data_IF_351182671205
#
_entry.id   IF_351182671205
#
_cell.length_a   1.000
_cell.length_b   1.000
_cell.length_c   1.000
_cell.angle_alpha   90.00
_cell.angle_beta   90.00
_cell.angle_gamma   90.00
#
_symmetry.space_group_name_H-M   'P 1'
#
loop_
_entity.id
_entity.type
_entity.pdbx_description
1 polymer ?
#
# COMPACT_ATOMS: atom_id res chain seq x y z
N UNK A 1 -18.05 -9.76 -5.35
CA UNK A 1 -17.14 -9.92 -4.75
C UNK A 1 -16.69 -9.68 -3.22
N UNK A 2 -17.00 -10.03 -1.75
CA UNK A 2 -16.54 -9.62 -1.01
C UNK A 2 -14.87 -8.92 -1.11
N UNK A 3 -15.50 -7.13 -1.22
CA UNK A 3 -14.03 -6.38 -1.24
C UNK A 3 -13.24 -6.74 -0.20
N UNK A 4 -11.74 -6.62 -0.58
CA UNK A 4 -10.35 -6.85 0.86
C UNK A 4 -11.09 -5.15 1.51
N UNK A 5 -11.59 -4.28 1.26
CA UNK A 5 -11.52 -3.47 1.94
C UNK A 5 -12.68 -3.33 3.27
N UNK A 6 -13.35 -4.71 3.12
CA UNK A 6 -14.57 -4.77 4.12
C UNK A 6 -13.98 -5.39 5.59
N UNK A 7 -12.66 -5.94 5.35
CA UNK A 7 -11.92 -7.03 6.50
C UNK A 7 -12.21 -5.45 7.52
N UNK A 8 -11.85 -6.20 9.13
CA UNK A 8 -11.98 -5.18 10.19
C UNK A 8 -10.19 -4.80 10.53
N UNK A 9 -9.95 -3.92 10.32
CA UNK A 9 -8.58 -3.81 11.64
C UNK A 9 -8.01 -4.89 11.83
N UNK A 10 -8.81 -5.83 12.77
CA UNK A 10 -8.01 -6.19 13.85
C UNK A 10 -7.78 -7.63 12.81
N UNK A 11 -8.04 -7.92 11.56
CA UNK A 11 -7.98 -9.06 10.54
C UNK A 11 -6.75 -8.63 9.82
N UNK A 12 -6.43 -7.51 9.42
CA UNK A 12 -5.53 -6.74 8.40
C UNK A 12 -4.22 -6.36 9.41
N UNK A 13 -4.27 -5.94 10.68
CA UNK A 13 -3.46 -6.22 11.47
C UNK A 13 -2.39 -7.45 11.97
N UNK A 14 -2.73 -8.28 12.21
CA UNK A 14 -1.99 -9.15 12.66
C UNK A 14 -1.54 -10.01 11.26
N UNK A 15 -1.61 -9.88 9.41
CA UNK A 15 -1.16 -10.16 8.78
C UNK A 15 -0.15 -9.46 8.06
N UNK A 16 -0.05 -7.99 8.28
CA UNK A 16 0.86 -6.97 8.25
C UNK A 16 2.11 -7.48 9.37
N UNK A 17 1.70 -7.39 10.75
CA UNK A 17 2.72 -7.95 11.35
C UNK A 17 3.41 -8.81 11.22
N UNK A 18 2.92 -10.11 10.95
CA UNK A 18 3.41 -11.70 10.05
C UNK A 18 4.42 -11.43 8.86
N UNK A 19 3.90 -10.32 7.77
CA UNK A 19 4.69 -10.02 6.97
C UNK A 19 5.62 -9.00 7.46
N UNK A 20 5.49 -8.05 8.47
CA UNK A 20 6.46 -7.53 9.01
C UNK A 20 7.85 -8.46 10.05
N UNK A 21 7.35 -9.43 10.64
CA UNK A 21 8.24 -10.32 11.25
C UNK A 21 8.76 -11.26 10.36
N UNK A 22 8.85 -11.53 9.16
CA UNK A 22 8.77 -12.29 8.69
C UNK A 22 10.15 -11.68 7.63
N UNK A 23 9.48 -11.05 7.71
CA UNK A 23 10.65 -9.92 6.78
C UNK A 23 11.87 -9.31 7.35
N UNK A 24 11.25 -9.29 8.46
CA UNK A 24 12.99 -8.95 9.84
C UNK A 24 13.77 -10.51 10.13
N UNK A 25 12.94 -11.47 9.72
CA UNK A 25 13.45 -12.74 10.15
C UNK A 25 14.62 -13.30 9.40
N UNK A 26 15.70 -13.53 10.68
CA UNK A 26 16.46 -14.60 10.14
C UNK A 26 16.95 -15.95 10.36
N UNK A 27 16.99 -16.90 9.60
CA UNK A 27 17.51 -18.20 9.89
C UNK A 27 19.37 -18.38 10.09
N UNK A 28 19.70 -18.32 11.35
CA UNK A 28 21.02 -18.87 11.37
C UNK A 28 21.38 -20.01 10.59
N UNK A 29 22.39 -19.85 9.68
CA UNK A 29 23.12 -21.06 8.53
C UNK A 29 22.06 -21.13 7.74
N UNK A 30 21.24 -21.15 7.51
CA UNK A 30 20.07 -20.82 6.22
C UNK A 30 19.79 -19.73 5.13
N UNK A 31 20.61 -19.30 4.81
CA UNK A 31 21.16 -17.87 3.66
C UNK A 31 19.48 -18.23 2.79
N UNK A 32 19.81 -19.51 2.29
CA UNK A 32 18.32 -19.52 0.66
C UNK A 32 16.71 -19.36 1.78
N UNK A 33 16.55 -20.07 3.03
CA UNK A 33 15.32 -19.98 3.30
C UNK A 33 15.07 -18.97 4.53
N UNK A 34 16.35 -17.52 4.22
CA UNK A 34 15.90 -16.30 4.71
C UNK A 34 15.72 -15.77 3.90
N UNK A 35 16.22 -15.90 2.99
CA UNK A 35 15.92 -14.81 1.42
C UNK A 35 14.46 -15.31 1.05
N UNK A 36 13.94 -16.17 0.75
CA UNK A 36 12.60 -16.85 0.56
C UNK A 36 11.70 -16.03 1.53
N UNK A 37 12.09 -16.02 3.40
CA UNK A 37 11.30 -15.59 4.11
C UNK A 37 10.97 -14.11 4.21
N UNK A 38 11.83 -13.69 4.23
CA UNK A 38 12.29 -12.04 3.46
C UNK A 38 11.23 -11.20 2.50
N UNK A 39 11.42 -12.29 1.35
CA UNK A 39 10.41 -11.83 0.35
C UNK A 39 9.50 -12.17 -0.01
N UNK A 40 8.57 -13.18 0.96
CA UNK A 40 7.25 -13.46 1.60
C UNK A 40 6.59 -12.54 2.22
N UNK A 41 7.68 -11.91 3.11
CA UNK A 41 7.56 -11.04 4.06
C UNK A 41 7.03 -9.68 3.89
N UNK A 42 8.30 -8.98 2.64
CA UNK A 42 8.16 -7.95 2.28
C UNK A 42 6.60 -7.75 0.97
N UNK A 43 6.91 -9.19 0.36
CA UNK A 43 4.97 -9.18 -0.30
C UNK A 43 4.04 -9.06 0.26
N UNK A 44 3.68 -10.04 1.74
CA UNK A 44 2.56 -9.45 2.34
C UNK A 44 2.48 -7.86 2.82
N UNK A 45 3.35 -7.45 3.17
CA UNK A 45 3.46 -5.75 4.29
C UNK A 45 2.92 -5.36 2.83
N UNK A 46 3.53 -5.44 0.98
CA UNK A 46 3.35 -4.59 0.55
C UNK A 46 1.88 -4.80 0.03
N UNK A 47 1.13 -5.82 0.24
CA UNK A 47 0.01 -6.58 -0.12
C UNK A 47 -1.45 -5.56 0.10
N UNK A 48 -1.05 -4.25 1.34
CA UNK A 48 -2.08 -3.85 2.48
C UNK A 48 -1.80 -2.45 1.28
N UNK A 49 -0.94 -1.99 0.69
CA UNK A 49 -1.06 -0.26 0.26
C UNK A 49 -1.87 -0.55 -1.35
N UNK A 50 -0.81 -1.72 -2.02
CA UNK A 50 -1.72 -2.25 -2.94
C UNK A 50 -2.95 -2.62 -3.34
N UNK A 51 -3.69 -3.44 -2.43
CA UNK A 51 -4.92 -3.63 -2.77
C UNK A 51 -5.80 -2.40 -2.37
N UNK A 52 -5.44 -1.45 -1.15
CA UNK A 52 -6.11 -0.20 -0.77
C UNK A 52 -6.05 0.52 -2.13
N UNK A 53 -4.58 0.88 -2.38
CA UNK A 53 -4.85 1.77 -3.80
C UNK A 53 -6.05 1.29 -5.00
N UNK A 54 -5.72 -0.18 -5.42
CA UNK A 54 -6.39 -0.50 -6.27
C UNK A 54 -7.72 -0.59 -6.28
N UNK A 55 -8.51 -1.04 -4.83
CA UNK A 55 -9.77 -0.82 -4.51
C UNK A 55 -10.37 0.66 -4.17
N UNK A 56 -9.68 1.51 -3.53
CA UNK A 56 -10.06 3.09 -3.52
C UNK A 56 -10.07 3.66 -4.66
N UNK A 57 -9.07 3.37 -5.63
CA UNK A 57 -9.64 4.17 -6.80
C UNK A 57 -10.77 3.52 -7.84
N UNK A 58 -11.02 2.37 -7.60
CA UNK A 58 -12.49 2.00 -8.58
C UNK A 58 -13.34 2.68 -7.58
N UNK A 59 -13.26 3.30 -6.39
CA UNK A 59 -14.55 4.12 -5.95
C UNK A 59 -14.33 5.67 -5.80
N UNK A 60 -13.40 6.08 -5.96
CA UNK A 60 -12.72 7.50 -6.42
C UNK A 60 -14.19 7.88 -7.35
N UNK A 61 -14.47 9.42 -7.25
CA UNK A 61 -15.50 10.10 -7.96
C UNK A 61 -15.04 10.43 -8.85
N UNK A 62 -15.91 10.37 -10.01
CA UNK A 62 -15.47 10.49 -11.56
C UNK A 62 -15.28 11.83 -11.38
N UNK A 63 -15.32 13.02 -10.84
CA UNK A 63 -14.76 14.70 -11.04
C UNK A 63 -13.36 14.75 -10.46
N UNK A 64 -12.49 13.71 -9.68
CA UNK A 64 -11.52 13.82 -9.55
C UNK A 64 -10.37 12.35 -10.43
N UNK A 65 -9.34 12.91 -11.52
CA UNK A 65 -8.17 12.26 -11.71
C UNK A 65 -7.34 11.90 -11.35
N UNK A 66 -6.89 10.64 -11.21
CA UNK A 66 -5.37 10.10 -10.81
C UNK A 66 -4.28 9.38 -11.42
N UNK A 67 -3.52 9.12 -11.93
CA UNK A 67 -2.73 8.87 -12.36
C UNK A 67 -2.52 7.14 -11.82
N UNK A 68 -3.91 6.63 -11.91
CA UNK A 68 -3.11 4.74 -11.77
C UNK A 68 -1.92 3.81 -12.27
N UNK A 69 -1.68 4.59 -13.67
CA UNK A 69 -0.82 3.90 -14.14
C UNK A 69 0.69 3.86 -13.62
N UNK A 70 0.81 5.33 -13.38
CA UNK A 70 1.96 5.92 -12.56
C UNK A 70 2.34 5.40 -11.40
N UNK A 71 0.69 4.87 -10.25
CA UNK A 71 0.59 4.18 -8.94
C UNK A 71 1.54 2.93 -9.19
N UNK A 72 1.07 2.03 -10.28
CA UNK A 72 1.25 0.19 -10.89
C UNK A 72 2.78 0.45 -11.55
N UNK A 73 3.38 1.31 -12.15
CA UNK A 73 4.92 1.39 -12.56
C UNK A 73 5.51 1.63 -11.48
N UNK A 74 5.39 2.35 -10.40
CA UNK A 74 6.43 2.61 -9.14
C UNK A 74 6.12 1.33 -8.26
N UNK A 75 4.96 1.24 -8.38
CA UNK A 75 4.68 -0.71 -7.20
C UNK A 75 6.07 -1.69 -8.41
N UNK A 76 5.53 -1.75 -9.75
CA UNK A 76 6.64 -2.83 -10.12
C UNK A 76 8.16 -2.25 -9.89
N UNK A 77 8.58 -1.58 -9.90
CA UNK A 77 9.92 -0.72 -9.83
C UNK A 77 10.10 -1.00 -8.54
N UNK A 78 9.55 -0.88 -7.56
CA UNK A 78 9.58 -0.94 -6.36
C UNK A 78 9.86 -2.33 -6.07
N UNK A 79 8.77 -3.10 -6.14
CA UNK A 79 9.23 -4.62 -5.80
C UNK A 79 10.42 -5.47 -6.43
N UNK A 80 10.24 -4.84 -8.29
CA UNK A 80 11.20 -5.73 -8.65
C UNK A 80 12.70 -5.04 -8.17
N UNK A 81 12.95 -3.85 -8.02
CA UNK A 81 14.59 -3.83 -7.43
C UNK A 81 14.44 -3.92 -5.95
N UNK A 82 13.66 -4.30 -5.09
CA UNK A 82 13.33 -5.07 -4.11
C UNK A 82 13.80 -6.37 -3.68
N UNK A 83 12.89 -6.99 -4.33
CA UNK A 83 13.42 -8.71 -5.04
C UNK A 83 15.19 -8.87 -5.60
N UNK A 84 15.46 -8.00 -6.57
CA UNK A 84 17.07 -7.77 -7.44
C UNK A 84 17.87 -8.02 -5.59
N UNK A 85 17.82 -7.15 -5.07
CA UNK A 85 18.20 -6.53 -4.41
C UNK A 85 18.59 -7.93 -3.18
N UNK A 86 17.31 -8.46 -2.57
CA UNK A 86 17.56 -9.99 -1.68
C UNK A 86 18.52 -10.77 -2.42
N UNK A 87 18.07 -10.80 -4.03
CA UNK A 87 18.42 -12.01 -4.56
C UNK A 87 19.83 -12.18 -5.07
N UNK A 88 20.51 -10.44 -5.23
CA UNK A 88 21.85 -10.19 -5.44
C UNK A 88 22.95 -10.56 -4.44
N UNK A 89 22.11 -9.58 -3.31
CA UNK A 89 22.72 -10.12 -2.11
C UNK A 89 22.85 -11.32 -1.14
N UNK A 90 22.22 -11.86 -1.58
CA UNK A 90 22.22 -13.41 -0.42
C UNK A 90 21.28 -13.04 0.94
N UNK A 91 20.32 -12.01 0.66
CA UNK A 91 18.93 -11.57 1.84
C UNK A 91 19.86 -10.41 2.55
N UNK A 92 21.61 -9.93 2.08
CA UNK A 92 21.93 -9.03 3.44
C UNK A 92 21.41 -7.78 3.06
N UNK A 93 21.18 -7.50 1.61
CA UNK A 93 21.13 -6.08 1.31
C UNK A 93 22.34 -5.50 0.30
N UNK A 94 22.21 -4.25 -0.10
CA UNK A 94 23.06 -3.57 -0.72
C UNK A 94 23.87 -2.43 -0.69
N UNK A 95 24.57 -1.69 -0.32
CA UNK A 95 25.25 -0.46 -0.57
C UNK A 95 25.20 0.31 -1.93
N UNK A 96 24.40 1.05 -1.98
CA UNK A 96 24.79 1.88 -3.18
C UNK A 96 25.85 3.70 -2.74
N UNK A 97 26.96 3.72 -3.50
CA UNK A 97 27.61 4.90 -3.49
C UNK A 97 27.96 5.71 -4.58
N UNK A 98 28.32 7.23 -4.18
CA UNK A 98 28.10 8.16 -5.84
C UNK A 98 27.31 8.22 -6.75
N UNK A 99 27.41 8.02 -7.84
CA UNK A 99 26.29 7.79 -9.05
C UNK A 99 25.40 7.15 -9.14
N UNK A 100 25.86 5.45 -8.42
CA UNK A 100 25.07 4.78 -8.80
C UNK A 100 23.67 4.66 -7.25
N UNK A 101 23.87 5.83 -6.44
CA UNK A 101 22.95 6.10 -5.60
C UNK A 101 21.58 6.92 -6.39
N UNK A 102 21.29 7.62 -7.43
CA UNK A 102 21.03 8.42 -8.23
C UNK A 102 19.23 7.11 -8.27
N UNK A 103 19.67 5.97 -9.45
CA UNK A 103 18.22 5.12 -9.47
C UNK A 103 17.93 4.52 -8.16
N UNK A 104 18.79 4.76 -6.71
CA UNK A 104 18.04 4.64 -5.99
C UNK A 104 17.31 5.24 -4.68
N UNK A 105 17.35 6.68 -5.82
CA UNK A 105 16.96 7.66 -4.76
C UNK A 105 15.54 7.05 -5.50
N UNK A 106 15.44 7.28 -7.05
CA UNK A 106 14.00 6.87 -7.61
C UNK A 106 13.27 5.81 -6.75
N UNK A 107 14.01 4.57 -6.89
CA UNK A 107 13.74 3.80 -5.93
C UNK A 107 12.90 3.87 -4.61
N UNK A 108 13.47 4.51 -4.04
CA UNK A 108 13.54 5.27 -2.64
C UNK A 108 12.01 6.60 -3.06
N UNK A 109 12.13 7.26 -3.89
CA UNK A 109 10.50 7.82 -3.76
C UNK A 109 9.41 6.93 -4.50
N UNK A 110 9.60 6.14 -5.72
CA UNK A 110 8.55 5.10 -5.62
C UNK A 110 7.89 4.30 -4.89
N UNK A 111 8.49 3.93 -3.66
CA UNK A 111 8.24 3.14 -2.27
C UNK A 111 7.16 4.65 -1.89
N UNK A 112 8.02 5.98 -1.31
CA UNK A 112 7.14 6.97 -0.71
C UNK A 112 6.28 6.79 -1.47
N UNK A 113 5.86 7.45 -2.94
CA UNK A 113 4.59 7.62 -3.78
C UNK A 113 3.48 6.36 -3.47
N UNK A 114 4.14 5.07 -3.66
CA UNK A 114 3.07 3.83 -3.56
C UNK A 114 2.33 3.67 -1.87
N UNK A 115 3.60 4.49 -1.16
CA UNK A 115 2.78 4.53 0.35
C UNK A 115 1.55 5.53 0.33
N UNK A 116 1.97 6.75 -0.19
CA UNK A 116 1.58 7.95 -0.22
C UNK A 116 -0.33 7.53 -0.97
N UNK A 117 -0.21 6.97 -2.03
CA UNK A 117 -0.99 7.15 -2.93
C UNK A 117 -2.45 6.50 -2.58
N UNK A 118 -2.41 5.60 -1.64
CA UNK A 118 -3.84 5.05 -1.00
C UNK A 118 -4.36 6.20 -0.23
N UNK A 119 -3.44 6.67 1.04
CA UNK A 119 -3.84 8.09 2.00
C UNK A 119 -3.98 9.03 0.72
N UNK A 120 -3.84 9.56 -0.09
CA UNK A 120 -4.21 10.49 -1.38
C UNK A 120 -5.54 9.91 -1.83
N UNK A 121 -5.92 8.85 -2.05
CA UNK A 121 -7.33 8.29 -2.70
C UNK A 121 -8.47 8.48 -1.89
N UNK A 122 -7.64 8.35 -0.44
CA UNK A 122 -9.17 7.87 0.78
C UNK A 122 -9.46 9.48 0.98
N UNK A 123 -8.30 10.72 1.06
CA UNK A 123 -8.90 11.98 1.25
C UNK A 123 -9.72 12.53 0.04
N UNK A 124 -9.09 12.18 -1.07
CA UNK A 124 -10.21 12.40 -2.13
C UNK A 124 -11.26 11.87 -2.33
N UNK A 125 -11.64 10.89 -1.61
CA UNK A 125 -12.91 10.37 -1.93
C UNK A 125 -13.82 10.90 -0.89
N UNK A 126 -13.28 11.08 0.78
CA UNK A 126 -14.19 11.52 1.66
C UNK A 126 -14.16 13.28 1.91
N UNK A 127 -13.40 13.73 0.76
CA UNK A 127 -13.40 15.53 0.57
C UNK A 127 -14.17 15.73 -1.00
N UNK A 128 -14.36 14.48 -1.59
CA UNK A 128 -14.98 14.67 -3.03
C UNK A 128 -14.12 15.55 -3.58
N UNK A 129 -12.84 15.97 -3.77
CA UNK A 129 -12.06 16.49 -4.66
C UNK A 129 -10.78 16.48 -4.79
N UNK A 130 -9.69 16.70 -5.79
CA UNK A 130 -8.42 16.41 -5.27
C UNK A 130 -7.92 16.82 -4.26
N UNK A 131 -6.98 16.12 -3.63
CA UNK A 131 -6.26 16.07 -2.06
C UNK A 131 -5.02 16.88 -2.12
N UNK A 132 -4.68 18.02 -1.57
CA UNK A 132 -2.91 18.44 -2.20
C UNK A 132 -2.37 17.65 -0.83
N UNK A 133 -0.93 17.75 -1.14
CA UNK A 133 0.13 17.16 0.06
C UNK A 133 -0.35 17.09 0.98
N UNK A 134 -1.05 18.30 1.39
CA UNK A 134 -0.67 18.75 3.32
C UNK A 134 -2.16 18.15 3.87
N UNK A 135 -3.01 18.30 2.74
CA UNK A 135 -4.49 17.56 3.73
C UNK A 135 -4.16 15.87 3.45
N UNK A 136 -3.66 15.00 3.24
CA UNK A 136 -3.69 13.63 3.32
C UNK A 136 -2.21 13.30 4.20
N UNK A 137 -1.35 14.15 4.30
CA UNK A 137 -0.09 13.98 5.29
C UNK A 137 0.19 13.27 6.59
N UNK A 138 -1.44 13.26 7.12
CA UNK A 138 -1.36 12.79 8.44
C UNK A 138 -1.25 11.36 8.28
N UNK A 139 -2.51 11.29 6.97
CA UNK A 139 -2.75 9.74 6.53
C UNK A 139 -1.59 8.69 6.33
N UNK A 140 -0.66 9.99 5.02
CA UNK A 140 0.45 8.61 4.67
C UNK A 140 1.40 8.72 5.53
N UNK A 141 1.29 9.15 6.97
CA UNK A 141 2.47 8.75 7.96
C UNK A 141 1.94 7.73 8.94
N UNK A 142 0.11 7.41 8.59
CA UNK A 142 -0.39 6.44 9.38
C UNK A 142 -0.24 4.81 8.17
N UNK A 143 0.24 5.03 7.11
CA UNK A 143 0.61 4.21 6.10
C UNK A 143 1.76 3.82 6.24
N UNK A 144 2.82 5.24 6.62
CA UNK A 144 4.32 5.05 7.05
C UNK A 144 4.25 4.29 7.80
N UNK A 145 4.40 3.93 9.05
CA UNK A 145 4.35 3.47 10.45
C UNK A 145 3.09 2.26 10.67
N UNK A 146 2.51 1.88 9.56
CA UNK A 146 2.18 0.36 9.65
C UNK A 146 3.04 -0.31 10.70
N UNK A 147 1.91 -1.46 11.50
CA UNK A 147 0.78 -1.67 11.57
C UNK A 147 -0.23 -0.86 12.13
N UNK A 148 0.60 0.20 13.02
CA UNK A 148 0.28 1.02 13.70
C UNK A 148 -1.05 1.78 13.25
N UNK A 149 -0.65 2.61 11.62
CA UNK A 149 -2.25 3.28 11.50
C UNK A 149 -3.12 2.33 10.56
N UNK A 150 -3.10 1.09 10.95
CA UNK A 150 -4.67 0.04 9.90
C UNK A 150 -5.58 0.74 10.95
N UNK A 151 -5.20 0.85 12.64
CA UNK A 151 -6.23 1.20 13.36
C UNK A 151 -7.07 2.46 12.73
N UNK A 152 -6.55 3.44 12.19
CA UNK A 152 -7.29 4.81 11.86
C UNK A 152 -7.33 4.15 10.95
N UNK A 153 -6.78 4.24 9.67
CA UNK A 153 -7.26 3.76 8.35
C UNK A 153 -8.19 2.87 7.91
N UNK A 154 -8.39 1.92 8.37
CA UNK A 154 -9.49 0.87 8.11
C UNK A 154 -10.73 0.84 8.61
N UNK A 155 -10.87 1.71 9.84
CA UNK A 155 -12.01 2.26 9.85
C UNK A 155 -12.68 3.39 8.92
N UNK A 156 -12.06 4.27 8.14
CA UNK A 156 -12.28 5.34 7.19
C UNK A 156 -12.76 5.03 6.27
N UNK A 157 -11.68 3.75 5.67
CA UNK A 157 -12.17 2.80 4.36
C UNK A 157 -13.28 2.33 4.45
N UNK A 158 -13.66 1.50 5.78
CA UNK A 158 -14.76 0.62 5.90
C UNK A 158 -16.07 1.45 5.50
N UNK A 159 -16.02 2.68 6.17
CA UNK A 159 -17.35 3.84 5.54
C UNK A 159 -17.41 4.15 5.13
N UNK A 160 -16.06 4.20 3.93
CA UNK A 160 -16.28 4.83 2.39
C UNK A 160 -16.79 4.26 1.83
N UNK A 161 -16.47 2.61 1.89
CA UNK A 161 -16.84 1.42 1.15
C UNK A 161 -18.47 1.35 1.21
N UNK A 162 -19.02 1.53 2.73
CA UNK A 162 -20.01 1.38 2.71
C UNK A 162 -21.03 2.31 2.51
N UNK A 163 -21.06 3.51 2.21
CA UNK A 163 -21.18 4.82 2.06
C UNK A 163 -21.31 4.47 0.34
N UNK A 164 -20.56 4.21 -0.25
CA UNK A 164 -20.71 3.82 -1.58
C UNK A 164 -21.38 2.65 -2.23
N UNK A 165 -21.44 1.57 -1.29
CA UNK A 165 -22.45 0.40 -1.48
C UNK A 165 -23.96 0.97 -1.11
N UNK A 166 -24.76 1.58 -0.16
CA UNK A 166 -25.83 2.40 0.27
C UNK A 166 -26.19 2.83 -1.18
N UNK A 167 -25.31 3.87 -1.84
CA UNK A 167 -25.39 4.78 -2.51
C UNK A 167 -25.87 4.38 -4.10
N UNK A 168 -25.19 3.04 -4.16
CA UNK A 168 -25.71 2.29 -5.97
C UNK A 168 -27.26 1.58 -5.81
N UNK A 169 -27.11 1.40 -4.27
CA UNK A 169 -28.47 0.36 -3.90
C UNK A 169 -29.70 1.45 -3.82
N UNK A 170 -29.64 2.95 -3.27
CA UNK A 170 -30.45 3.49 -3.81
C UNK A 170 -30.94 3.83 -5.02
N UNK A 171 -29.64 4.12 -5.88
CA UNK A 171 -30.13 4.29 -7.11
C UNK A 171 -30.30 3.27 -7.95
N UNK A 172 -30.16 1.99 -8.02
CA UNK A 172 -30.85 0.68 -8.19
C UNK A 172 -32.62 0.55 -8.10
N UNK A 173 -32.72 1.04 -6.64
CA UNK A 173 -34.03 1.37 -6.15
C UNK A 173 -35.05 2.24 -6.31
N UNK A 174 -34.26 3.30 -6.74
CA UNK A 174 -34.93 4.54 -7.84
C UNK A 174 -35.87 4.52 -8.85
N UNK A 175 -34.95 3.50 -9.40
CA UNK A 175 -34.95 2.63 -10.80
C UNK A 175 -36.06 2.08 -11.42
N UNK A 176 -36.49 1.38 -10.28
CA UNK A 176 -37.53 0.19 -10.23
C UNK A 176 -39.26 0.72 -9.89
#
# INVERSE_FOLDING_TARGET
>A
MKSFLTLKHWQIFPIIVLGAIMYNFTIEGDQFSTMIIRIIGAVIYSLWPILTGNELNQILPKRVTVNFNFFLINILISLGTFVSILVLSNGEGMTFSGIYAIPMLYVFFAILYCLAFPAKLLNCIETGKEASMGQYLGDFFLVFFLPIGIWFLQPRINKVVENQRLARLEAENSNV
#
